data_IF_184960130440
#
_entry.id   IF_184960130440
#
_cell.length_a   1.000
_cell.length_b   1.000
_cell.length_c   1.000
_cell.angle_alpha   90.00
_cell.angle_beta   90.00
_cell.angle_gamma   90.00
#
_symmetry.space_group_name_H-M   'P 1'
#
loop_
_entity.id
_entity.type
_entity.pdbx_description
1 polymer ?
#
# COMPACT_ATOMS: atom_id res chain seq x y z
N UNK A 1 -4.74 5.41 30.45
CA UNK A 1 -6.05 4.33 30.07
C UNK A 1 -5.40 2.76 30.29
N UNK A 2 -6.99 2.58 30.94
CA UNK A 2 -6.61 0.56 31.35
C UNK A 2 -6.26 0.42 29.80
N UNK A 3 -5.77 -0.92 29.82
CA UNK A 3 -5.82 -1.48 28.39
C UNK A 3 -6.70 -2.28 28.16
N UNK A 4 -7.37 -2.55 27.22
CA UNK A 4 -8.32 -3.62 27.12
C UNK A 4 -8.06 -4.43 26.41
N UNK A 5 -8.52 -5.53 26.53
CA UNK A 5 -8.29 -6.96 25.48
C UNK A 5 -8.79 -7.00 24.20
N UNK A 6 -9.73 -5.92 23.59
CA UNK A 6 -10.03 -5.50 22.34
C UNK A 6 -11.24 -6.61 21.87
N UNK A 7 -11.64 -6.68 20.61
CA UNK A 7 -12.91 -7.34 20.58
C UNK A 7 -12.01 -8.62 19.31
N UNK A 8 -11.81 -9.59 19.93
CA UNK A 8 -11.37 -10.53 19.39
C UNK A 8 -11.37 -11.25 17.65
N UNK A 9 -12.89 -11.22 17.99
CA UNK A 9 -13.41 -10.97 16.30
C UNK A 9 -13.28 -10.30 15.25
N UNK A 10 -13.34 -9.30 16.00
CA UNK A 10 -13.30 -8.00 14.88
C UNK A 10 -11.12 -7.59 14.51
N UNK A 11 -10.45 -8.17 15.43
CA UNK A 11 -9.32 -8.65 15.83
C UNK A 11 -9.25 -9.72 14.54
N UNK A 12 -9.60 -10.61 14.45
CA UNK A 12 -9.40 -12.13 13.65
C UNK A 12 -9.85 -11.60 12.02
N UNK A 13 -10.85 -10.53 12.07
CA UNK A 13 -11.62 -10.00 10.67
C UNK A 13 -10.46 -9.03 10.07
N UNK A 14 -10.00 -8.10 10.96
CA UNK A 14 -8.54 -7.30 10.71
C UNK A 14 -7.45 -7.74 9.97
N UNK A 15 -7.01 -9.00 10.32
CA UNK A 15 -5.73 -10.08 10.07
C UNK A 15 -6.20 -10.56 8.99
N UNK A 16 -7.67 -11.38 8.48
CA UNK A 16 -8.24 -11.43 7.42
C UNK A 16 -8.25 -10.77 6.24
N UNK A 17 -8.43 -9.89 6.81
CA UNK A 17 -8.62 -8.63 5.39
C UNK A 17 -6.91 -7.89 5.15
N UNK A 18 -6.20 -7.93 6.31
CA UNK A 18 -4.80 -7.43 5.57
C UNK A 18 -4.28 -8.54 5.02
N UNK A 19 -4.16 -9.85 5.28
CA UNK A 19 -3.69 -10.71 4.13
C UNK A 19 -4.35 -11.24 3.02
N UNK A 20 -6.04 -10.67 3.16
CA UNK A 20 -6.04 -10.78 1.63
C UNK A 20 -5.59 -9.09 0.78
N UNK A 21 -5.64 -8.19 1.62
CA UNK A 21 -4.91 -6.99 1.03
C UNK A 21 -3.91 -7.19 0.01
N UNK A 22 -2.42 -7.76 0.72
CA UNK A 22 -1.49 -8.70 0.21
C UNK A 22 -1.09 -9.49 -0.83
N UNK A 23 -2.61 -10.17 -1.13
CA UNK A 23 -2.93 -10.74 -1.83
C UNK A 23 -2.94 -10.31 -3.09
N UNK A 24 -3.74 -9.31 -3.08
CA UNK A 24 -4.55 -8.34 -4.17
C UNK A 24 -3.34 -7.94 -4.65
N UNK A 25 -2.21 -7.15 -3.18
CA UNK A 25 -1.09 -6.16 -3.90
C UNK A 25 -0.34 -7.02 -4.86
N UNK A 26 -0.02 -8.22 -4.35
CA UNK A 26 0.67 -8.64 -5.43
C UNK A 26 0.39 -8.69 -7.21
N UNK A 27 -1.04 -8.58 -7.24
CA UNK A 27 -1.78 -8.63 -8.57
C UNK A 27 -1.78 -7.62 -9.34
N UNK A 28 -2.12 -6.68 -7.95
CA UNK A 28 -2.00 -4.77 -8.64
C UNK A 28 -0.75 -4.53 -8.76
N UNK A 29 0.14 -4.75 -8.17
CA UNK A 29 2.16 -4.42 -8.33
C UNK A 29 1.95 -5.23 -9.89
N UNK A 30 1.82 -6.09 -10.13
CA UNK A 30 2.22 -7.07 -10.97
C UNK A 30 1.54 -6.44 -12.41
N UNK A 31 0.17 -5.93 -12.53
CA UNK A 31 -0.71 -5.54 -13.43
C UNK A 31 -0.45 -3.65 -13.75
N UNK A 32 0.14 -2.90 -12.67
CA UNK A 32 0.66 -1.53 -12.45
C UNK A 32 1.91 -1.40 -13.37
N UNK A 33 3.24 -2.24 -13.18
CA UNK A 33 4.76 -2.70 -13.46
C UNK A 33 4.12 -2.83 -15.37
N UNK A 34 3.17 -3.73 -15.96
CA UNK A 34 2.73 -3.43 -17.26
C UNK A 34 2.36 -2.04 -17.42
N UNK A 35 1.38 -1.84 -17.13
CA UNK A 35 1.02 -0.18 -17.16
C UNK A 35 2.03 1.20 -17.20
N UNK A 36 3.12 0.68 -16.42
CA UNK A 36 4.26 1.88 -16.49
C UNK A 36 5.10 2.03 -17.71
N UNK A 37 4.92 3.59 -17.81
CA UNK A 37 5.65 4.17 -19.08
C UNK A 37 7.29 4.90 -18.25
N UNK A 38 7.32 5.27 -17.04
CA UNK A 38 8.70 6.24 -16.73
C UNK A 38 9.11 4.80 -16.23
N UNK A 39 10.30 4.75 -16.59
CA UNK A 39 11.01 3.77 -15.61
C UNK A 39 11.75 3.94 -14.42
N UNK A 40 11.55 4.89 -13.90
CA UNK A 40 12.19 5.06 -12.31
C UNK A 40 10.51 4.62 -11.65
N UNK A 41 9.64 4.99 -11.48
CA UNK A 41 8.06 4.62 -11.38
C UNK A 41 8.25 3.20 -11.63
N UNK A 42 8.59 2.56 -13.11
CA UNK A 42 8.25 0.91 -12.68
C UNK A 42 9.56 0.29 -11.93
N UNK A 43 10.31 1.10 -11.62
CA UNK A 43 11.51 0.43 -10.86
C UNK A 43 11.22 0.09 -9.02
N UNK A 44 10.81 1.51 -8.82
CA UNK A 44 9.99 1.52 -7.76
C UNK A 44 8.81 0.55 -7.38
N UNK A 45 7.91 0.37 -8.12
CA UNK A 45 6.88 -0.68 -8.22
C UNK A 45 7.64 -2.26 -8.32
N UNK A 46 8.58 -2.34 -8.73
CA UNK A 46 9.24 -3.74 -8.75
C UNK A 46 9.59 -4.06 -7.25
N UNK A 47 10.61 -2.93 -6.99
CA UNK A 47 10.69 -2.94 -5.32
C UNK A 47 9.76 -3.32 -4.84
N UNK A 48 8.61 -2.26 -4.61
CA UNK A 48 7.52 -3.01 -3.90
C UNK A 48 6.44 -3.72 -4.24
N UNK A 49 6.80 -4.46 -5.29
CA UNK A 49 6.39 -6.26 -5.82
C UNK A 49 7.07 -7.13 -4.42
N UNK A 50 8.17 -6.94 -4.83
CA UNK A 50 8.83 -7.83 -4.02
C UNK A 50 8.89 -7.44 -2.01
N UNK A 51 8.44 -6.25 -2.02
CA UNK A 51 8.04 -5.73 -0.32
C UNK A 51 6.92 -6.43 0.16
N UNK A 52 5.66 -6.11 -0.66
CA UNK A 52 4.31 -6.84 -0.79
C UNK A 52 4.63 -8.81 -0.64
N UNK A 53 5.10 -8.97 -1.43
CA UNK A 53 5.54 -10.69 -1.61
C UNK A 53 6.31 -10.95 0.21
N UNK A 54 6.71 -10.12 0.76
CA UNK A 54 7.60 -10.27 2.70
C UNK A 54 6.17 -9.95 3.49
N UNK A 55 5.85 -9.19 2.58
CA UNK A 55 4.51 -8.58 3.97
C UNK A 55 3.67 -9.47 3.97
N UNK A 56 3.40 -10.07 3.04
CA UNK A 56 2.56 -11.64 2.60
C UNK A 56 2.87 -12.58 3.80
N UNK A 57 4.46 -12.65 3.51
CA UNK A 57 4.51 -13.85 4.15
C UNK A 57 5.14 -13.74 5.75
N UNK A 58 4.83 -12.25 6.02
CA UNK A 58 4.62 -11.86 7.15
C UNK A 58 3.49 -12.21 7.70
N UNK A 59 2.19 -11.97 7.45
CA UNK A 59 0.85 -12.13 7.98
C UNK A 59 0.52 -13.61 7.82
N UNK A 60 1.05 -14.61 7.31
CA UNK A 60 0.59 -15.93 7.33
C UNK A 60 1.73 -16.44 7.87
N UNK A 61 3.00 -15.59 8.88
CA UNK A 61 3.64 -16.33 9.98
C UNK A 61 2.57 -15.93 11.31
N UNK A 62 2.27 -14.65 11.32
CA UNK A 62 1.25 -14.06 12.52
C UNK A 62 0.14 -15.33 12.43
N UNK A 63 -0.71 -15.68 11.03
CA UNK A 63 -1.80 -16.74 11.47
C UNK A 63 -1.56 -17.47 12.12
N UNK A 64 -0.30 -18.55 11.13
CA UNK A 64 0.08 -19.50 11.72
C UNK A 64 0.56 -19.55 13.76
N UNK A 65 1.03 -18.65 13.58
CA UNK A 65 1.51 -18.37 15.29
C UNK A 65 0.27 -18.15 16.20
N UNK A 66 -1.00 -17.33 15.43
CA UNK A 66 -2.39 -17.18 16.34
C UNK A 66 -3.17 -18.34 15.87
N UNK A 67 -2.54 -19.76 14.64
CA UNK A 67 -3.21 -21.01 15.06
C UNK A 67 -4.65 -20.69 14.15
N UNK A 68 -4.76 -19.62 13.46
CA UNK A 68 -5.71 -19.19 12.33
C UNK A 68 -5.57 -19.46 11.38
N UNK A 69 -6.93 -20.41 10.17
CA UNK A 69 -6.35 -20.57 8.84
C UNK A 69 -6.68 -19.37 8.14
N UNK A 70 -5.43 -19.77 7.11
CA UNK A 70 -4.80 -18.66 6.34
C UNK A 70 -6.32 -18.33 4.84
N UNK A 71 -6.88 -19.92 5.07
CA UNK A 71 -8.15 -19.79 3.93
C UNK A 71 -9.17 -19.70 4.48
N UNK A 72 -9.16 -19.45 5.71
CA UNK A 72 -10.71 -18.94 6.19
C UNK A 72 -11.77 -17.41 5.36
N UNK A 73 -12.76 -17.97 5.17
CA UNK A 73 -13.53 -17.05 4.10
C UNK A 73 -14.16 -16.40 5.31
N UNK A 74 -14.02 -14.63 4.99
CA UNK A 74 -15.59 -13.96 6.13
C UNK A 74 -16.06 -12.42 4.83
N UNK A 75 -16.93 -12.67 5.26
CA UNK A 75 -17.71 -11.49 4.66
C UNK A 75 -17.00 -10.00 4.35
N UNK A 76 -15.97 -9.64 4.93
CA UNK A 76 -15.12 -8.32 4.47
C UNK A 76 -13.99 -8.63 3.87
N UNK A 77 -13.28 -10.29 4.11
CA UNK A 77 -12.32 -10.83 3.48
C UNK A 77 -12.74 -10.75 2.16
N UNK A 78 -14.59 -11.13 1.97
CA UNK A 78 -14.43 -11.26 0.42
C UNK A 78 -14.88 -10.34 -0.46
N UNK A 79 -15.32 -9.40 0.12
CA UNK A 79 -15.10 -7.91 0.26
C UNK A 79 -13.85 -6.84 -0.72
N UNK A 80 -12.98 -6.90 0.67
CA UNK A 80 -11.64 -7.04 0.06
C UNK A 80 -11.11 -7.21 -1.15
N UNK A 81 -11.45 -9.04 -1.55
CA UNK A 81 -10.85 -9.27 -2.56
C UNK A 81 -11.40 -8.80 -3.79
N UNK A 82 -12.90 -8.82 -3.95
CA UNK A 82 -13.90 -8.04 -4.90
C UNK A 82 -13.14 -6.73 -5.35
N UNK A 83 -12.54 -5.83 -4.36
CA UNK A 83 -12.14 -4.25 -4.52
C UNK A 83 -10.74 -4.67 -5.49
N UNK A 84 -9.97 -5.51 -4.81
CA UNK A 84 -8.29 -6.22 -5.37
C UNK A 84 -8.61 -5.95 -7.09
N UNK A 85 -9.54 -7.06 -7.20
CA UNK A 85 -10.10 -7.46 -8.66
C UNK A 85 -10.49 -6.59 -9.28
N UNK A 86 -11.09 -5.17 -8.74
CA UNK A 86 -11.81 -4.12 -9.63
C UNK A 86 -10.60 -3.35 -10.13
N UNK A 87 -9.72 -3.05 -9.22
CA UNK A 87 -8.26 -2.00 -9.24
C UNK A 87 -7.91 -3.07 -10.56
N UNK A 88 -7.32 -4.25 -10.50
CA UNK A 88 -6.48 -4.77 -11.36
C UNK A 88 -7.28 -4.75 -13.01
N UNK A 89 -8.88 -4.55 -12.49
CA UNK A 89 -9.64 -4.73 -14.01
C UNK A 89 -9.66 -2.85 -14.41
N UNK A 90 -9.71 -2.09 -14.03
CA UNK A 90 -9.61 -0.83 -14.46
C UNK A 90 -8.76 -0.70 -14.65
N UNK A 91 -7.39 -1.04 -14.27
CA UNK A 91 -5.80 -1.14 -15.25
C UNK A 91 -6.13 -1.57 -16.26
N UNK A 92 -6.69 -3.13 -17.07
CA UNK A 92 -6.49 -3.75 -17.82
C UNK A 92 -7.45 -2.83 -18.62
N UNK A 93 -8.60 -2.34 -18.46
CA UNK A 93 -9.48 -2.07 -19.18
C UNK A 93 -8.60 -0.41 -19.63
N UNK A 94 -7.90 0.40 -19.10
CA UNK A 94 -6.92 1.43 -19.40
C UNK A 94 -6.06 1.19 -20.12
N UNK A 95 -5.38 -0.05 -20.28
CA UNK A 95 -4.40 -0.48 -21.36
C UNK A 95 -5.13 -1.28 -22.50
N UNK A 96 -6.47 -1.43 -22.71
CA UNK A 96 -7.35 -1.75 -23.59
C UNK A 96 -7.48 -0.94 -24.30
N UNK A 97 -7.62 0.63 -23.67
CA UNK A 97 -7.89 1.37 -24.73
C UNK A 97 -6.60 1.97 -25.67
N UNK A 98 -5.44 1.66 -25.28
CA UNK A 98 -4.73 1.67 -25.86
C UNK A 98 -3.67 3.26 -25.89
N UNK A 99 -3.51 4.08 -24.94
CA UNK A 99 -3.07 5.33 -24.70
C UNK A 99 -2.27 4.84 -23.31
N UNK A 100 -0.79 4.30 -23.42
CA UNK A 100 -0.41 4.33 -22.58
C UNK A 100 0.27 5.06 -21.08
N UNK A 101 0.36 6.26 -21.72
CA UNK A 101 0.30 7.34 -20.48
C UNK A 101 -0.92 7.53 -19.89
N UNK A 102 -2.58 7.26 -20.31
CA UNK A 102 -3.40 7.21 -19.56
C UNK A 102 -3.39 5.59 -18.82
N UNK A 103 -3.43 4.85 -19.02
CA UNK A 103 -2.84 3.40 -18.56
C UNK A 103 -1.93 3.66 -17.34
N UNK A 104 -0.91 4.52 -17.82
CA UNK A 104 -0.10 4.62 -16.16
C UNK A 104 -0.60 5.82 -15.40
N UNK A 105 -1.15 6.98 -15.13
CA UNK A 105 -2.14 7.41 -14.25
C UNK A 105 -3.26 6.70 -13.79
N UNK A 106 -3.80 5.70 -14.43
CA UNK A 106 -4.66 5.20 -13.77
C UNK A 106 -4.07 3.67 -12.64
N UNK A 107 -2.88 3.31 -13.65
CA UNK A 107 -2.12 2.54 -12.26
C UNK A 107 -1.78 2.99 -11.21
N UNK A 108 -1.13 4.53 -11.62
CA UNK A 108 -0.80 5.20 -10.18
C UNK A 108 -2.09 5.43 -8.91
N UNK A 109 -3.03 5.39 -10.07
CA UNK A 109 -4.40 5.70 -8.99
C UNK A 109 -4.96 4.46 -8.13
N UNK A 110 -4.98 3.56 -9.27
CA UNK A 110 -5.30 2.10 -8.87
C UNK A 110 -4.20 1.77 -6.81
N UNK A 111 -3.12 2.02 -7.86
CA UNK A 111 -2.36 1.94 -6.95
C UNK A 111 -2.25 2.22 -5.13
N UNK A 112 -2.54 3.81 -5.52
CA UNK A 112 -2.62 4.50 -4.37
C UNK A 112 -3.88 4.07 -3.41
N UNK A 113 -5.19 3.80 -4.00
CA UNK A 113 -6.64 2.89 -3.10
C UNK A 113 -6.14 1.82 -3.00
N UNK A 114 -5.32 0.85 -3.36
CA UNK A 114 -4.68 -0.69 -2.72
C UNK A 114 -3.52 -0.05 -1.36
N UNK A 115 -2.81 0.73 -1.01
CA UNK A 115 -1.69 1.20 -0.53
C UNK A 115 -2.31 1.68 0.68
N UNK A 116 -3.75 2.70 0.66
CA UNK A 116 -4.20 3.49 1.31
C UNK A 116 -5.25 2.19 2.28
N UNK A 117 -5.50 1.27 1.46
CA UNK A 117 -6.12 0.25 2.59
C UNK A 117 -5.33 -0.74 3.29
N UNK A 118 -3.72 -1.00 2.95
CA UNK A 118 -3.00 -1.70 3.04
C UNK A 118 -2.37 -1.41 4.51
N UNK A 119 -2.09 0.17 4.40
CA UNK A 119 -1.51 1.35 5.44
C UNK A 119 -2.28 1.30 6.28
N UNK A 120 -3.68 1.38 6.61
CA UNK A 120 -4.59 1.68 7.35
C UNK A 120 -4.55 -0.10 8.06
N UNK A 121 -5.18 -0.78 7.41
CA UNK A 121 -4.12 -2.29 7.88
C UNK A 121 -3.24 -2.18 8.79
N UNK A 122 -2.26 -2.10 8.18
CA UNK A 122 -1.17 -1.99 9.02
C UNK A 122 -1.30 -1.11 10.37
N UNK A 123 -1.13 -0.22 10.31
CA UNK A 123 -1.79 1.18 11.18
C UNK A 123 -2.68 0.19 12.63
N UNK A 124 -3.86 -0.07 12.07
CA UNK A 124 -4.68 -1.06 12.99
C UNK A 124 -3.78 -1.72 13.36
N UNK A 125 -3.17 -2.99 13.00
CA UNK A 125 -2.72 -3.96 13.83
C UNK A 125 -1.22 -3.35 14.64
N UNK A 126 -0.71 -2.39 14.26
CA UNK A 126 0.48 -1.68 15.24
C UNK A 126 -0.51 -1.08 16.36
N UNK A 127 -1.44 -0.36 16.38
CA UNK A 127 -2.58 -0.34 17.74
C UNK A 127 -2.96 -1.08 18.37
N UNK A 128 -3.26 -2.40 17.89
CA UNK A 128 -3.50 -3.50 18.58
C UNK A 128 -2.55 -3.86 19.20
N UNK A 129 -1.21 -3.90 18.80
CA UNK A 129 -0.01 -4.36 19.52
C UNK A 129 0.05 -3.55 20.74
N UNK A 130 0.05 -2.28 20.29
CA UNK A 130 0.56 -1.20 21.78
C UNK A 130 -0.50 -1.27 22.79
N UNK A 131 -2.06 -1.76 22.56
CA UNK A 131 -3.17 -1.32 23.12
C UNK A 131 -3.39 -2.86 24.43
N UNK A 132 -3.36 -4.17 22.75
CA UNK A 132 -2.88 -5.49 23.77
C UNK A 132 -2.13 -5.90 24.82
N UNK A 133 -2.28 -6.89 25.20
CA UNK A 133 -1.09 -7.66 26.30
C UNK A 133 -0.96 -9.17 25.43
N UNK A 134 -0.18 -9.72 26.15
CA UNK A 134 0.49 -11.35 25.96
C UNK A 134 0.77 -11.80 24.75
N UNK A 135 0.69 -13.07 24.45
CA UNK A 135 1.68 -13.16 22.89
C UNK A 135 1.09 -12.86 21.46
N UNK A 136 -0.41 -12.60 21.72
CA UNK A 136 -0.89 -12.02 20.20
C UNK A 136 0.03 -10.61 20.37
N UNK A 137 0.04 -9.71 21.08
CA UNK A 137 0.01 -8.31 21.22
C UNK A 137 1.94 -8.22 20.94
N UNK A 138 2.70 -9.35 21.68
CA UNK A 138 4.07 -9.16 20.73
C UNK A 138 4.21 -9.65 19.28
N UNK A 139 3.65 -10.76 19.15
CA UNK A 139 3.35 -11.35 17.56
C UNK A 139 2.79 -10.37 16.87
N UNK A 140 1.65 -9.36 17.16
CA UNK A 140 1.59 -8.25 16.13
C UNK A 140 2.44 -7.45 15.97
N UNK A 141 3.29 -6.53 17.34
CA UNK A 141 4.20 -5.87 16.95
C UNK A 141 5.64 -6.24 16.17
N UNK A 142 5.75 -7.14 16.57
CA UNK A 142 6.92 -7.70 15.51
C UNK A 142 6.66 -7.47 14.35
N UNK A 143 5.81 -8.44 13.69
CA UNK A 143 5.13 -7.92 12.50
C UNK A 143 4.78 -6.87 11.64
N UNK A 144 4.43 -5.73 13.07
CA UNK A 144 4.12 -4.51 12.72
C UNK A 144 5.88 -3.72 12.19
N UNK A 145 6.65 -3.99 13.37
CA UNK A 145 7.52 -3.31 13.09
C UNK A 145 8.44 -3.94 12.36
N UNK A 146 8.51 -4.90 10.93
CA UNK A 146 9.16 -5.82 9.92
C UNK A 146 8.92 -5.33 8.76
N UNK A 147 7.35 -4.10 8.83
CA UNK A 147 6.91 -3.43 7.08
C UNK A 147 6.14 -2.38 7.75
N UNK A 148 6.30 -1.18 8.68
CA UNK A 148 5.47 -0.37 8.62
C UNK A 148 6.27 1.03 8.12
N UNK A 149 7.57 0.83 7.77
CA UNK A 149 8.34 1.96 7.05
C UNK A 149 8.40 1.18 5.63
N UNK A 150 7.98 0.00 5.26
CA UNK A 150 7.91 0.04 3.86
C UNK A 150 6.55 0.55 3.56
N UNK A 151 5.37 0.24 4.38
CA UNK A 151 4.32 0.53 4.13
C UNK A 151 3.77 2.11 4.17
N UNK A 152 4.37 3.22 5.42
CA UNK A 152 4.57 4.55 5.14
C UNK A 152 5.04 4.98 3.53
N UNK A 153 6.32 4.62 3.02
CA UNK A 153 6.89 4.32 1.73
C UNK A 153 6.24 4.21 0.94
N UNK A 154 5.26 3.12 0.42
CA UNK A 154 4.28 2.66 -0.41
C UNK A 154 3.20 3.67 -0.75
N UNK A 155 2.50 3.96 0.67
CA UNK A 155 1.63 4.92 0.79
C UNK A 155 1.94 6.77 0.29
N UNK A 156 2.61 7.44 0.48
CA UNK A 156 3.27 8.53 0.42
C UNK A 156 4.53 8.44 -0.78
N UNK A 157 4.75 7.45 -1.24
CA UNK A 157 5.65 7.55 -2.70
C UNK A 157 4.90 7.84 -3.89
N UNK A 158 3.75 6.49 -3.66
CA UNK A 158 2.55 6.37 -4.76
C UNK A 158 1.61 7.82 -4.64
N UNK A 159 1.78 8.41 -3.82
CA UNK A 159 0.45 9.87 -3.92
C UNK A 159 1.07 10.44 -4.64
N UNK A 160 2.91 11.09 -4.54
CA UNK A 160 3.64 11.78 -5.03
C UNK A 160 3.45 11.55 -6.60
N UNK A 161 4.19 10.33 -6.73
CA UNK A 161 3.89 9.57 -8.27
C UNK A 161 2.50 10.33 -8.89
N UNK A 162 1.56 9.88 -8.10
CA UNK A 162 -0.21 9.79 -8.89
C UNK A 162 0.17 11.44 -9.19
N UNK A 163 0.38 12.04 -8.66
CA UNK A 163 0.16 14.11 -8.15
C UNK A 163 0.95 14.17 -9.67
N UNK A 164 2.43 14.24 -9.29
CA UNK A 164 3.23 14.78 -10.32
C UNK A 164 2.75 13.77 -12.14
N UNK A 165 2.25 12.58 -12.63
CA UNK A 165 1.98 12.43 -13.11
C UNK A 165 0.93 13.00 -13.91
N UNK A 166 -0.09 13.07 -13.08
CA UNK A 166 -1.63 14.02 -13.77
C UNK A 166 -1.06 15.62 -13.73
N UNK A 167 0.16 16.27 -13.39
CA UNK A 167 0.50 17.22 -13.42
C UNK A 167 1.25 17.78 -14.79
N UNK A 168 1.81 16.38 -15.00
CA UNK A 168 2.55 16.59 -16.07
C UNK A 168 1.77 15.55 -17.32
N UNK A 169 0.57 15.04 -17.22
CA UNK A 169 -0.73 14.78 -18.43
C UNK A 169 -2.02 16.01 -18.50
N UNK A 170 -1.25 17.09 -17.79
CA UNK A 170 -1.94 18.34 -18.14
C UNK A 170 -1.07 19.73 -18.49
N UNK A 171 -0.42 18.82 -18.76
CA UNK A 171 0.62 19.83 -19.65
C UNK A 171 1.38 21.20 -18.22
N UNK A 172 1.44 20.81 -17.87
CA UNK A 172 2.60 21.76 -16.23
C UNK A 172 3.54 20.61 -15.89
N UNK A 173 4.55 22.18 -15.23
CA UNK A 173 5.94 21.20 -15.23
C UNK A 173 5.73 20.49 -14.09
N UNK A 174 6.21 18.85 -14.23
CA UNK A 174 5.98 17.99 -12.95
C UNK A 174 7.39 17.80 -12.45
N UNK A 175 7.95 17.02 -10.90
CA UNK A 175 9.15 16.86 -10.52
C UNK A 175 8.31 15.00 -10.33
N UNK A 176 9.56 14.62 -11.56
CA UNK A 176 9.29 13.59 -11.53
C UNK A 176 11.19 12.51 -11.60
N UNK A 177 11.24 11.23 -10.30
CA UNK A 177 10.25 11.33 -8.85
C UNK A 177 10.26 12.32 -8.47
N UNK A 178 8.69 11.93 -7.78
CA UNK A 178 8.20 12.90 -6.91
C UNK A 178 8.92 13.09 -5.37
N UNK A 179 8.95 14.44 -4.82
CA UNK A 179 10.01 14.76 -3.95
C UNK A 179 9.55 13.73 -2.50
N UNK A 180 8.49 13.05 -2.07
CA UNK A 180 8.61 12.03 -1.54
C UNK A 180 9.57 10.97 -1.57
N UNK A 181 9.33 10.46 -2.77
CA UNK A 181 10.23 9.44 -2.88
C UNK A 181 12.22 9.74 -2.99
N UNK A 182 12.55 10.80 -3.06
CA UNK A 182 13.81 11.34 -3.37
C UNK A 182 14.03 11.72 -2.28
N UNK A 183 13.26 12.04 -1.26
CA UNK A 183 13.34 12.25 0.13
C UNK A 183 13.08 10.99 1.19
N UNK A 184 12.39 9.69 0.51
CA UNK A 184 12.42 8.50 1.00
C UNK A 184 11.65 9.34 2.73
N UNK A 185 9.94 9.15 2.36
CA UNK A 185 9.35 10.09 3.48
C UNK A 185 8.62 8.94 4.05
N UNK A 186 8.84 8.85 5.51
CA UNK A 186 8.36 7.72 6.17
C UNK A 186 7.00 8.32 7.25
N UNK A 187 6.54 9.55 6.85
CA UNK A 187 5.31 10.05 7.37
C UNK A 187 4.58 11.22 6.93
N UNK A 188 2.56 11.17 7.29
CA UNK A 188 2.30 12.14 7.05
C UNK A 188 2.79 13.75 6.85
N UNK A 189 3.46 13.95 7.67
CA UNK A 189 4.10 15.63 7.86
C UNK A 189 5.71 14.93 6.94
N UNK A 190 6.21 14.32 7.43
CA UNK A 190 7.50 14.30 6.18
C UNK A 190 6.65 14.64 4.71
N UNK A 191 6.02 13.91 4.37
CA UNK A 191 5.35 13.81 2.95
C UNK A 191 4.53 15.02 2.58
N UNK A 192 3.60 15.63 3.65
CA UNK A 192 3.40 17.03 3.61
C UNK A 192 4.22 18.58 3.04
N UNK A 193 5.58 17.77 3.83
CA UNK A 193 6.75 19.01 3.59
C UNK A 193 7.45 18.68 2.43
N UNK A 194 7.42 17.36 2.13
CA UNK A 194 7.92 17.06 0.29
C UNK A 194 7.70 17.78 -0.21
N UNK A 195 6.17 17.68 -0.27
CA UNK A 195 4.91 18.33 -1.53
C UNK A 195 4.75 19.86 -1.67
N UNK A 196 5.10 20.29 -0.07
CA UNK A 196 4.97 22.02 -0.18
C UNK A 196 6.69 22.44 -0.89
N UNK A 197 7.26 21.57 -0.91
CA UNK A 197 8.80 21.90 -1.71
C UNK A 197 8.79 21.36 -2.83
N UNK A 198 8.02 21.29 -3.66
CA UNK A 198 7.88 20.71 -5.13
C UNK A 198 8.71 22.16 -6.23
N UNK A 199 8.03 23.40 -5.84
CA UNK A 199 7.93 24.51 -6.16
C UNK A 199 9.60 25.05 -6.45
N UNK A 200 10.35 24.27 -5.55
CA UNK A 200 11.45 24.94 -5.26
C UNK A 200 12.52 23.99 -6.24
N UNK A 201 11.67 22.85 -6.42
CA UNK A 201 12.95 21.88 -7.40
C UNK A 201 12.49 22.27 -8.89
N UNK A 202 11.64 23.26 -9.42
CA UNK A 202 11.19 22.77 -10.41
C UNK A 202 12.30 24.71 -10.74
N UNK A 203 12.91 25.24 -10.06
CA UNK A 203 13.36 26.31 -9.80
C UNK A 203 14.76 25.80 -10.63
N UNK A 204 15.46 24.57 -10.83
CA UNK A 204 16.77 24.71 -11.03
C UNK A 204 16.46 23.47 -12.34
#
# INVERSE_FOLDING_TARGET
MKRKAGNTRQIRELLYQALETEIGGLTVYETAVTCAVNDDLKKEWLGYLEETRTHRRVLLTVLEQLKLDPEAKSPGRDVVRHLGESLVKAMKMALSAGDPDAAQLVATECVVLAETKDHANWALIGMIADQHTGQEAKILKQAYDAVATDEDHHLYHTQGWSRELWIESLGFPAVLPPPEEVKQVESAIGASRAEQSRDKLLAH
#
